data_IF_328700544160
#
_entry.id   IF_328700544160
#
_cell.length_a   1.000
_cell.length_b   1.000
_cell.length_c   1.000
_cell.angle_alpha   90.00
_cell.angle_beta   90.00
_cell.angle_gamma   90.00
#
_symmetry.space_group_name_H-M   'P 1'
#
loop_
_entity.id
_entity.type
_entity.pdbx_description
1 polymer ?
#
# COMPACT_ATOMS: atom_id res chain seq x y z
N UNK A 1 -16.39 64.16 0.31
CA UNK A 1 -15.35 64.09 1.53
C UNK A 1 -15.36 63.27 2.89
N UNK A 2 -16.36 61.82 2.60
CA UNK A 2 -16.24 60.62 1.96
C UNK A 2 -14.64 60.10 2.22
N UNK A 3 -14.43 58.82 3.09
CA UNK A 3 -13.48 58.19 3.03
C UNK A 3 -12.51 58.39 4.56
N UNK A 4 -12.93 58.04 6.12
CA UNK A 4 -12.18 57.92 7.40
C UNK A 4 -12.72 57.46 7.97
N UNK A 5 -13.61 56.09 7.94
CA UNK A 5 -14.05 55.74 9.08
C UNK A 5 -15.01 53.78 9.51
N UNK A 6 -14.01 53.45 8.39
CA UNK A 6 -14.38 51.88 8.47
C UNK A 6 -12.92 50.66 8.27
N UNK A 7 -12.04 50.97 8.59
CA UNK A 7 -10.93 50.09 9.53
C UNK A 7 -10.50 50.16 10.70
N UNK A 8 -11.91 49.11 11.61
CA UNK A 8 -11.42 48.51 12.45
C UNK A 8 -12.47 47.47 12.53
N UNK A 9 -12.67 46.70 12.28
CA UNK A 9 -13.61 45.04 12.71
C UNK A 9 -13.22 43.81 11.82
N UNK A 10 -11.70 43.05 11.97
CA UNK A 10 -11.96 41.92 11.21
C UNK A 10 -11.37 41.13 12.32
N UNK A 11 -11.32 41.35 13.81
CA UNK A 11 -10.87 40.76 14.70
C UNK A 11 -10.66 39.37 14.97
N UNK A 12 -9.81 38.05 14.49
CA UNK A 12 -9.84 37.02 14.88
C UNK A 12 -10.50 35.93 15.11
N UNK A 13 -11.45 35.29 14.37
CA UNK A 13 -11.92 34.09 14.81
C UNK A 13 -10.96 33.29 15.28
N UNK A 14 -10.57 33.29 16.79
CA UNK A 14 -9.83 32.43 17.42
C UNK A 14 -10.07 31.15 17.04
N UNK A 15 -9.03 30.35 16.75
CA UNK A 15 -8.93 28.99 16.58
C UNK A 15 -9.45 27.91 18.10
N UNK A 16 -10.30 27.94 18.03
CA UNK A 16 -10.59 26.98 19.50
C UNK A 16 -10.48 26.11 18.83
N UNK A 17 -9.65 25.04 20.02
CA UNK A 17 -8.42 23.95 19.76
C UNK A 17 -9.73 23.26 19.56
N UNK A 18 -9.43 22.32 18.49
CA UNK A 18 -10.41 21.22 18.34
C UNK A 18 -9.93 20.25 19.65
N UNK A 19 -11.17 19.47 19.78
CA UNK A 19 -11.30 18.46 20.95
C UNK A 19 -10.52 17.10 21.08
N UNK A 20 -9.71 17.22 21.79
CA UNK A 20 -8.34 16.21 21.64
C UNK A 20 -9.16 15.02 20.93
N UNK A 21 -8.60 14.36 20.08
CA UNK A 21 -9.05 12.75 19.37
C UNK A 21 -9.28 11.73 20.27
N UNK A 22 -10.25 11.24 20.06
CA UNK A 22 -10.00 9.65 20.72
C UNK A 22 -8.99 9.10 20.65
N UNK A 23 -8.53 8.14 21.90
CA UNK A 23 -7.60 7.40 21.81
C UNK A 23 -7.79 6.57 20.72
N UNK A 24 -8.79 5.49 20.52
CA UNK A 24 -9.27 4.93 18.83
C UNK A 24 -9.01 5.81 17.45
N UNK A 25 -9.37 7.35 17.79
CA UNK A 25 -9.38 7.86 16.88
C UNK A 25 -7.86 7.55 16.50
N UNK A 26 -6.68 7.89 17.16
CA UNK A 26 -5.18 8.24 17.18
C UNK A 26 -4.48 7.01 16.56
N UNK A 27 -4.61 5.36 17.31
CA UNK A 27 -4.53 4.43 16.76
C UNK A 27 -5.25 4.22 15.06
N UNK A 28 -6.38 4.48 14.73
CA UNK A 28 -6.75 4.51 13.22
C UNK A 28 -5.87 5.42 12.56
N UNK A 29 -5.76 6.63 12.72
CA UNK A 29 -5.07 7.33 11.82
C UNK A 29 -3.48 6.37 11.86
N UNK A 30 -2.82 5.85 13.15
CA UNK A 30 -2.06 5.37 13.02
C UNK A 30 -1.34 4.54 12.53
N UNK A 31 -2.71 3.23 11.89
CA UNK A 31 -2.58 2.26 10.90
C UNK A 31 -2.80 2.84 9.25
N UNK A 32 -2.66 3.97 9.59
CA UNK A 32 -3.09 4.74 7.59
C UNK A 32 -3.95 4.01 6.91
N UNK A 33 -5.09 3.42 7.32
CA UNK A 33 -5.97 2.55 6.85
C UNK A 33 -6.54 3.08 4.99
N UNK A 34 -6.17 4.01 4.39
CA UNK A 34 -6.63 4.72 3.30
C UNK A 34 -5.52 3.54 2.47
N UNK A 35 -4.12 3.21 2.94
CA UNK A 35 -3.60 2.21 1.66
C UNK A 35 -3.88 0.78 2.04
N UNK A 36 -4.74 0.06 2.91
CA UNK A 36 -5.22 -1.07 3.07
C UNK A 36 -5.29 -1.54 1.64
N UNK A 37 -6.10 -1.00 0.84
CA UNK A 37 -6.11 -1.61 -1.07
C UNK A 37 -4.62 -2.32 -0.71
N UNK A 38 -3.76 -1.98 -0.93
CA UNK A 38 -2.93 -2.59 -1.27
C UNK A 38 -2.31 -3.91 -0.79
N UNK A 39 -2.93 -4.58 0.39
CA UNK A 39 -3.03 -6.05 0.47
C UNK A 39 -4.49 -6.56 0.28
N UNK A 40 -5.84 -5.77 0.72
CA UNK A 40 -6.95 -6.57 0.73
C UNK A 40 -7.04 -6.49 -0.80
N UNK A 41 -6.60 -5.98 -1.60
CA UNK A 41 -7.18 -6.11 -3.32
C UNK A 41 -6.56 -7.41 -3.95
N UNK A 42 -4.82 -7.62 -4.03
CA UNK A 42 -4.31 -8.86 -4.13
C UNK A 42 -5.19 -10.07 -3.27
N UNK A 43 -4.97 -9.63 -2.04
CA UNK A 43 -5.68 -10.55 -1.82
C UNK A 43 -7.28 -11.37 -2.19
N UNK A 44 -8.18 -10.10 -2.72
CA UNK A 44 -9.40 -10.41 -3.31
C UNK A 44 -9.10 -11.36 -4.68
N UNK A 45 -7.89 -10.48 -5.18
CA UNK A 45 -7.65 -11.21 -6.98
C UNK A 45 -6.97 -13.09 -6.59
N UNK A 46 -6.56 -13.15 -5.54
CA UNK A 46 -6.11 -14.35 -5.12
C UNK A 46 -7.12 -15.28 -4.61
N UNK A 47 -8.35 -14.88 -3.84
CA UNK A 47 -9.74 -15.35 -4.00
C UNK A 47 -10.45 -15.55 -5.55
N UNK A 48 -10.61 -14.61 -6.00
CA UNK A 48 -11.26 -14.76 -7.44
C UNK A 48 -10.55 -15.55 -8.00
N UNK A 49 -9.14 -15.46 -8.31
CA UNK A 49 -8.17 -17.04 -9.02
C UNK A 49 -8.73 -18.17 -8.45
N UNK A 50 -9.11 -18.33 -7.01
CA UNK A 50 -9.46 -19.68 -6.84
C UNK A 50 -10.73 -20.27 -7.05
N UNK A 51 -11.99 -19.49 -7.93
CA UNK A 51 -12.95 -20.23 -8.55
C UNK A 51 -12.68 -20.47 -9.51
N UNK A 52 -11.42 -20.32 -10.40
CA UNK A 52 -10.90 -20.88 -11.43
C UNK A 52 -10.47 -22.36 -11.56
N UNK A 53 -10.17 -22.69 -10.18
CA UNK A 53 -9.59 -24.11 -9.69
C UNK A 53 -10.62 -25.10 -9.84
N UNK A 54 -10.48 -26.01 -10.20
CA UNK A 54 -11.26 -27.22 -10.52
C UNK A 54 -11.99 -28.01 -9.40
N UNK A 55 -11.14 -28.04 -7.94
CA UNK A 55 -11.36 -28.41 -6.90
C UNK A 55 -11.83 -27.65 -5.73
N UNK A 56 -11.89 -28.13 -4.76
CA UNK A 56 -12.76 -27.81 -3.46
C UNK A 56 -11.96 -26.48 -2.78
N UNK A 57 -12.73 -25.29 -2.81
CA UNK A 57 -11.64 -24.28 -2.44
C UNK A 57 -12.79 -24.29 -0.87
N UNK A 58 -11.34 -23.67 0.05
CA UNK A 58 -12.04 -23.78 1.49
C UNK A 58 -12.40 -22.07 2.31
N UNK A 59 -13.62 -22.00 1.83
CA UNK A 59 -14.14 -20.47 1.75
C UNK A 59 -14.28 -19.74 3.14
N UNK A 60 -14.04 -20.74 3.99
CA UNK A 60 -14.20 -20.76 5.56
C UNK A 60 -12.68 -20.26 5.96
N UNK A 61 -11.84 -20.69 5.51
CA UNK A 61 -10.46 -19.41 5.80
C UNK A 61 -10.18 -17.95 5.57
N UNK A 62 -11.27 -17.74 4.41
CA UNK A 62 -11.41 -15.92 3.27
C UNK A 62 -11.19 -15.02 4.67
N UNK A 63 -12.16 -15.29 5.52
CA UNK A 63 -12.01 -13.95 6.89
C UNK A 63 -10.72 -13.83 7.54
N UNK A 64 -10.20 -15.17 7.97
CA UNK A 64 -8.64 -15.29 8.61
C UNK A 64 -8.00 -14.63 7.61
N UNK A 65 -7.68 -14.74 6.65
CA UNK A 65 -7.07 -14.76 5.34
C UNK A 65 -6.68 -13.21 5.20
N UNK A 66 -7.93 -12.27 5.05
CA UNK A 66 -7.86 -11.18 4.86
C UNK A 66 -7.46 -10.32 6.33
N UNK A 67 -8.13 -11.28 7.51
CA UNK A 67 -8.09 -10.15 8.82
C UNK A 67 -6.46 -10.04 9.39
N UNK A 68 -5.59 -11.62 8.79
CA UNK A 68 -4.13 -11.49 9.00
C UNK A 68 -3.66 -10.63 8.69
N UNK A 69 -3.83 -10.68 7.24
CA UNK A 69 -3.01 -9.30 6.23
C UNK A 69 -3.48 -7.97 6.54
N UNK A 70 -4.52 -7.95 7.03
CA UNK A 70 -4.73 -6.61 7.35
C UNK A 70 -3.74 -6.31 8.66
N UNK A 71 -3.88 -7.04 9.60
CA UNK A 71 -3.06 -6.99 10.84
C UNK A 71 -1.28 -6.39 10.34
N UNK A 72 -1.18 -7.79 9.27
CA UNK A 72 0.68 -7.67 9.57
C UNK A 72 0.82 -6.24 8.29
N UNK A 73 -0.10 -5.60 7.39
CA UNK A 73 0.20 -4.06 6.84
C UNK A 73 -0.22 -3.50 8.27
N UNK A 74 -0.84 -3.27 8.97
CA UNK A 74 -1.44 -2.01 10.31
C UNK A 74 -0.10 -1.99 10.97
N UNK A 75 0.56 -3.22 10.96
CA UNK A 75 1.79 -3.48 11.96
C UNK A 75 3.10 -2.96 11.47
N UNK A 76 3.20 -3.23 10.27
CA UNK A 76 4.43 -3.00 8.87
C UNK A 76 3.99 -1.36 8.83
N UNK A 77 2.98 -0.50 8.43
CA UNK A 77 2.52 0.71 8.54
C UNK A 77 3.19 1.53 10.17
N UNK A 78 2.48 1.34 11.46
CA UNK A 78 2.82 1.30 12.48
C UNK A 78 4.83 1.15 12.82
N UNK A 79 5.14 0.19 12.59
CA UNK A 79 6.83 0.24 12.75
C UNK A 79 7.61 1.05 11.65
N UNK A 80 7.02 1.23 10.58
CA UNK A 80 7.47 2.20 9.30
C UNK A 80 7.07 3.68 10.33
N UNK A 81 6.50 3.80 10.38
CA UNK A 81 6.42 5.33 11.60
C UNK A 81 7.44 5.64 13.02
N UNK A 82 7.18 4.96 13.20
CA UNK A 82 8.19 4.86 14.63
C UNK A 82 9.89 4.62 14.01
N UNK A 83 9.85 3.95 13.31
CA UNK A 83 11.33 3.79 12.52
C UNK A 83 12.01 5.45 11.71
N UNK A 84 11.22 5.90 10.93
CA UNK A 84 11.11 6.76 10.06
C UNK A 84 11.12 7.96 11.15
N UNK A 85 10.69 8.46 12.06
CA UNK A 85 10.11 9.42 13.02
C UNK A 85 12.02 9.23 13.74
N UNK A 86 12.44 7.81 13.95
CA UNK A 86 13.60 8.04 14.50
C UNK A 86 14.36 8.52 13.82
N UNK A 87 14.92 8.00 12.84
CA UNK A 87 15.62 9.06 11.38
C UNK A 87 15.59 10.20 10.79
N UNK A 88 14.41 10.85 11.45
CA UNK A 88 13.91 12.65 11.51
C UNK A 88 13.34 12.51 9.86
N UNK A 89 12.74 11.39 9.55
CA UNK A 89 11.99 11.53 7.79
C UNK A 89 10.64 12.03 8.11
N UNK A 90 10.03 11.51 9.37
CA UNK A 90 9.24 12.10 9.81
C UNK A 90 9.40 13.37 10.58
N UNK A 91 9.44 14.23 10.35
CA UNK A 91 9.84 15.98 10.98
C UNK A 91 8.11 16.17 11.23
N UNK A 92 8.38 17.34 12.08
CA UNK A 92 7.18 17.91 12.57
C UNK A 92 6.89 18.68 11.22
N UNK A 93 7.53 19.23 10.18
CA UNK A 93 7.40 20.00 9.02
C UNK A 93 7.33 19.60 7.79
N UNK A 94 7.01 18.04 7.91
CA UNK A 94 7.14 16.87 6.92
C UNK A 94 5.63 16.64 6.45
N UNK A 95 5.23 16.27 5.65
CA UNK A 95 3.67 15.79 5.07
C UNK A 95 3.82 13.95 5.59
N UNK A 96 4.86 13.19 5.97
CA UNK A 96 4.84 11.90 5.98
C UNK A 96 4.32 11.34 7.27
N UNK A 97 4.49 10.35 6.48
CA UNK A 97 3.57 9.18 7.84
C UNK A 97 2.57 9.05 8.34
N UNK A 98 1.60 8.42 9.46
CA UNK A 98 0.50 9.02 10.05
C UNK A 98 0.74 10.17 11.12
N UNK A 99 1.74 11.27 11.14
CA UNK A 99 1.72 12.18 11.81
C UNK A 99 1.28 12.11 13.27
N UNK A 100 1.14 11.27 14.00
CA UNK A 100 0.69 10.46 15.22
C UNK A 100 1.87 10.73 16.56
N UNK A 101 3.43 10.56 15.28
CA UNK A 101 4.52 11.10 16.34
C UNK A 101 5.11 12.24 16.77
N UNK A 102 5.74 12.54 15.26
CA UNK A 102 5.51 14.32 14.73
C UNK A 102 4.64 15.26 15.63
N UNK A 103 3.38 14.69 16.25
CA UNK A 103 2.39 15.19 17.05
C UNK A 103 2.18 15.45 18.32
N UNK A 104 2.98 14.40 18.60
CA UNK A 104 3.21 13.73 20.07
C UNK A 104 2.08 13.44 20.11
N UNK A 105 1.02 12.36 19.65
CA UNK A 105 -0.17 11.94 19.77
C UNK A 105 -0.16 10.57 20.81
N UNK A 106 0.68 10.03 20.18
CA UNK A 106 1.14 8.60 20.99
C UNK A 106 2.97 9.06 21.06
N UNK A 107 3.94 8.08 22.22
CA UNK A 107 5.08 8.12 22.25
C UNK A 107 5.58 6.58 21.42
N UNK A 108 7.00 7.04 20.91
CA UNK A 108 7.60 5.97 20.41
C UNK A 108 7.60 4.51 20.41
N UNK A 109 7.69 4.47 21.75
CA UNK A 109 7.30 3.31 22.85
C UNK A 109 5.53 2.75 22.82
N UNK A 110 4.85 3.47 22.92
CA UNK A 110 3.44 2.86 22.73
C UNK A 110 3.13 2.56 21.16
N UNK A 111 3.58 3.50 20.33
CA UNK A 111 3.38 3.62 18.82
C UNK A 111 4.59 1.81 18.74
N UNK A 112 5.93 1.08 18.64
CA UNK A 112 6.34 0.36 19.16
C UNK A 112 5.43 -1.02 19.36
N UNK A 113 5.13 -0.85 20.45
CA UNK A 113 3.92 -1.84 20.86
C UNK A 113 2.89 -2.48 20.64
N UNK A 114 2.05 -0.96 20.23
CA UNK A 114 0.78 -1.00 19.20
C UNK A 114 1.02 -1.86 18.44
N UNK A 115 2.20 -1.71 17.41
CA UNK A 115 2.88 -2.66 16.25
C UNK A 115 3.10 -4.09 16.40
N UNK A 116 3.69 -4.66 17.86
CA UNK A 116 4.17 -5.95 18.15
C UNK A 116 2.51 -7.00 18.19
N UNK A 117 1.82 -5.57 18.95
CA UNK A 117 0.10 -6.47 18.99
C UNK A 117 -0.78 -6.47 17.72
N UNK A 118 -0.12 -5.37 16.49
CA UNK A 118 -0.64 -6.00 15.46
C UNK A 118 -0.42 -7.38 14.98
N UNK A 119 0.79 -7.31 15.00
CA UNK A 119 1.62 -8.51 14.14
C UNK A 119 1.71 -9.84 15.06
N UNK A 120 1.24 -9.74 16.45
CA UNK A 120 0.86 -11.10 17.51
C UNK A 120 -0.75 -11.16 16.48
N UNK A 121 -1.53 -10.11 16.67
CA UNK A 121 -3.25 -10.45 15.64
C UNK A 121 -2.65 -11.07 14.58
N UNK A 122 -1.93 -10.87 13.74
CA UNK A 122 -1.61 -11.41 12.25
C UNK A 122 -1.24 -12.82 12.38
N UNK A 123 -0.06 -13.28 13.19
CA UNK A 123 0.14 -14.54 13.76
C UNK A 123 -1.58 -15.22 14.09
N UNK A 124 -2.12 -15.24 15.55
CA UNK A 124 -3.07 -15.04 15.53
C UNK A 124 -4.16 -15.65 14.66
N UNK A 125 -4.53 -14.84 13.86
CA UNK A 125 -5.52 -14.99 12.62
C UNK A 125 -4.94 -15.83 11.36
N UNK A 126 -3.77 -15.85 11.74
CA UNK A 126 -3.02 -17.02 10.55
C UNK A 126 -3.16 -18.62 11.44
N UNK A 127 -3.12 -18.54 12.47
CA UNK A 127 -3.08 -19.89 12.70
C UNK A 127 -4.47 -20.70 12.47
N UNK A 128 -5.37 -20.80 12.38
CA UNK A 128 -6.05 -21.65 11.42
C UNK A 128 -6.18 -21.99 9.93
N UNK A 129 -5.39 -20.91 9.32
CA UNK A 129 -5.01 -20.50 7.79
C UNK A 129 -3.46 -22.17 8.01
N UNK A 130 -2.49 -22.10 8.58
CA UNK A 130 -1.21 -22.94 9.08
C UNK A 130 -2.45 -24.18 9.72
N UNK A 131 -3.59 -24.67 10.28
CA UNK A 131 -3.76 -25.91 11.21
C UNK A 131 -4.26 -26.43 9.71
N UNK A 132 -4.91 -25.96 8.66
CA UNK A 132 -5.74 -26.52 7.67
C UNK A 132 -4.67 -26.62 6.57
N UNK A 133 -3.69 -25.93 6.38
CA UNK A 133 -3.39 -26.10 5.03
C UNK A 133 -1.29 -26.35 5.04
N UNK A 134 -1.09 -26.32 6.89
CA UNK A 134 0.28 -26.76 6.77
C UNK A 134 1.16 -25.91 6.96
N UNK A 135 2.62 -26.66 6.74
CA UNK A 135 3.84 -25.46 7.19
C UNK A 135 3.82 -24.95 6.19
N UNK A 136 3.88 -24.62 4.81
CA UNK A 136 3.71 -24.31 3.39
C UNK A 136 3.18 -22.40 3.93
N UNK A 137 2.09 -22.45 4.33
CA UNK A 137 1.46 -21.47 5.33
C UNK A 137 1.97 -20.74 6.26
N UNK A 138 2.70 -21.51 6.89
CA UNK A 138 3.50 -20.69 8.21
C UNK A 138 4.66 -20.17 7.68
N UNK A 139 5.71 -20.76 6.66
CA UNK A 139 6.89 -19.88 5.93
C UNK A 139 5.90 -18.95 4.44
N UNK A 140 5.19 -19.06 4.40
CA UNK A 140 4.37 -17.60 3.64
C UNK A 140 4.48 -16.02 4.61
N UNK A 141 3.90 -17.05 6.19
CA UNK A 141 3.77 -15.82 7.06
C UNK A 141 4.64 -15.62 7.83
N UNK A 142 5.54 -16.63 8.32
CA UNK A 142 7.36 -16.12 8.18
C UNK A 142 8.02 -15.13 7.11
N UNK A 143 7.75 -14.74 6.02
CA UNK A 143 7.86 -14.56 4.77
C UNK A 143 7.59 -13.45 5.33
N UNK A 144 5.88 -13.18 5.39
CA UNK A 144 5.49 -11.89 5.49
C UNK A 144 5.61 -10.75 6.48
N UNK A 145 5.55 -11.37 7.93
CA UNK A 145 6.28 -10.48 9.39
C UNK A 145 7.69 -10.21 8.94
N UNK A 146 8.62 -11.64 8.84
CA UNK A 146 9.74 -10.46 8.31
C UNK A 146 9.78 -9.54 7.39
N UNK A 147 9.13 -9.91 5.83
CA UNK A 147 9.34 -8.69 5.38
C UNK A 147 8.75 -7.46 5.94
N UNK A 148 7.25 -7.03 6.04
CA UNK A 148 6.66 -6.02 6.80
C UNK A 148 7.61 -5.29 7.81
N UNK A 149 8.24 -6.42 9.07
CA UNK A 149 9.65 -5.91 10.11
C UNK A 149 10.44 -4.99 9.28
N UNK A 150 10.98 -5.79 8.59
CA UNK A 150 12.36 -5.00 8.14
C UNK A 150 12.25 -4.29 6.74
N UNK A 151 11.25 -4.52 6.70
CA UNK A 151 11.17 -3.18 5.96
C UNK A 151 12.16 -2.02 6.16
N UNK A 152 11.56 -1.36 7.43
CA UNK A 152 12.08 -0.33 8.02
C UNK A 152 13.15 -0.35 9.28
N UNK A 153 12.58 -1.93 9.79
CA UNK A 153 12.94 -2.35 11.24
C UNK A 153 14.46 -2.99 10.86
N UNK A 154 15.22 -2.43 12.18
CA UNK A 154 16.75 -2.50 12.18
C UNK A 154 16.74 -4.48 12.61
N UNK A 155 17.94 -5.19 11.90
CA UNK A 155 19.16 -4.37 11.28
C UNK A 155 19.34 -4.27 9.71
N UNK A 156 18.27 -4.81 9.36
CA UNK A 156 18.01 -4.82 7.76
C UNK A 156 17.40 -3.28 7.43
N UNK A 157 16.30 -3.04 7.48
CA UNK A 157 15.81 -1.54 6.83
C UNK A 157 16.24 -1.53 5.36
N UNK A 158 15.06 -2.48 4.58
CA UNK A 158 15.62 -2.70 3.47
C UNK A 158 14.95 -1.64 2.31
N UNK A 159 14.10 -0.89 3.18
CA UNK A 159 13.65 0.70 2.29
C UNK A 159 14.68 1.35 2.19
N UNK A 160 15.67 1.55 3.20
CA UNK A 160 16.73 2.35 3.20
C UNK A 160 18.59 2.08 2.63
N UNK A 161 18.16 1.37 1.64
CA UNK A 161 19.13 0.41 1.26
C UNK A 161 18.75 0.34 -0.03
N UNK A 162 17.53 0.94 -0.57
CA UNK A 162 17.11 1.19 -1.94
C UNK A 162 16.55 -0.12 -2.36
N UNK A 163 15.85 -1.33 -2.06
CA UNK A 163 15.48 -2.29 -2.43
C UNK A 163 13.68 -2.27 -2.05
N UNK A 164 13.16 -1.40 -1.56
CA UNK A 164 12.07 -1.04 -0.61
C UNK A 164 10.76 -1.72 -1.91
N UNK A 165 11.19 -1.23 -3.22
CA UNK A 165 10.08 -1.30 -4.58
C UNK A 165 9.91 -2.61 -4.59
N UNK A 166 11.23 -3.47 -4.87
CA UNK A 166 11.17 -4.68 -4.88
C UNK A 166 10.66 -5.37 -4.42
N UNK A 167 11.11 -5.25 -3.18
CA UNK A 167 10.33 -6.34 -2.06
C UNK A 167 8.88 -6.08 -1.74
N UNK A 168 8.36 -4.78 -2.23
CA UNK A 168 6.76 -4.39 -1.94
C UNK A 168 6.23 -5.01 -3.36
N UNK A 169 6.79 -4.97 -4.35
CA UNK A 169 6.25 -5.38 -5.56
C UNK A 169 6.10 -6.77 -5.57
N UNK A 170 6.86 -7.80 -4.58
CA UNK A 170 7.11 -9.44 -4.55
C UNK A 170 5.78 -9.65 -3.53
N UNK A 171 5.98 -8.89 -2.60
CA UNK A 171 5.28 -9.20 -1.40
C UNK A 171 3.97 -8.78 -1.80
N UNK A 172 3.57 -7.55 -1.89
CA UNK A 172 1.86 -7.47 -2.27
C UNK A 172 1.16 -7.61 -3.32
N UNK A 173 2.20 -7.97 -4.63
CA UNK A 173 1.76 -8.62 -5.75
C UNK A 173 2.04 -10.69 -5.58
N UNK A 174 2.87 -11.38 -6.26
CA UNK A 174 2.70 -12.47 -6.25
C UNK A 174 2.41 -12.92 -4.73
N UNK A 175 3.42 -12.71 -3.79
CA UNK A 175 3.29 -13.17 -2.80
C UNK A 175 1.64 -13.52 -1.84
N UNK A 176 0.79 -12.47 -1.94
CA UNK A 176 -0.22 -11.92 -1.65
C UNK A 176 -1.58 -12.87 -2.53
N UNK A 177 -1.27 -12.91 -3.39
CA UNK A 177 -2.32 -13.04 -4.56
C UNK A 177 -1.91 -14.87 -4.92
N UNK A 178 -0.88 -15.01 -4.50
CA UNK A 178 -0.44 -16.56 -4.53
C UNK A 178 -0.33 -17.81 -3.53
N UNK A 179 -0.36 -16.86 -2.40
CA UNK A 179 -0.23 -17.17 -0.89
C UNK A 179 -1.88 -17.30 -0.39
N UNK A 180 -2.86 -16.17 -1.12
CA UNK A 180 -3.96 -16.71 -0.56
C UNK A 180 -4.75 -17.28 -1.74
N UNK A 181 -4.24 -17.88 -2.87
CA UNK A 181 -4.95 -18.55 -3.66
C UNK A 181 -4.61 -20.54 -2.98
N UNK A 182 -3.43 -20.25 -2.81
CA UNK A 182 -2.83 -21.40 -2.04
C UNK A 182 -3.20 -21.62 -0.28
N UNK A 183 -3.35 -20.45 0.55
CA UNK A 183 -4.68 -20.63 1.32
C UNK A 183 -6.11 -21.15 1.35
N UNK A 184 -6.68 -20.86 0.44
CA UNK A 184 -8.09 -20.82 -0.42
C UNK A 184 -8.12 -22.77 -1.23
N UNK A 185 -6.52 -23.01 -1.54
CA UNK A 185 -6.95 -24.23 -2.66
C UNK A 185 -6.01 -25.55 -2.19
N UNK A 186 -4.96 -25.25 -1.65
CA UNK A 186 -3.94 -26.08 -1.86
C UNK A 186 -2.56 -26.01 -2.80
N UNK A 187 -3.04 -25.32 -3.81
CA UNK A 187 -2.54 -25.43 -5.09
C UNK A 187 -1.78 -24.38 -5.33
N UNK A 188 -0.48 -24.12 -5.82
CA UNK A 188 0.12 -23.22 -6.80
C UNK A 188 -0.25 -23.26 -7.95
N UNK A 189 -0.01 -21.36 -8.29
CA UNK A 189 -0.30 -21.45 -9.94
C UNK A 189 0.44 -20.33 -10.42
N UNK A 190 1.62 -20.79 -10.96
CA UNK A 190 2.50 -19.98 -12.23
C UNK A 190 1.61 -18.93 -12.73
N UNK A 191 0.39 -19.16 -13.25
CA UNK A 191 -0.79 -17.80 -14.22
C UNK A 191 -0.65 -17.26 -12.63
N UNK A 192 -1.36 -17.78 -11.52
CA UNK A 192 -1.57 -16.79 -10.59
C UNK A 192 -0.56 -15.47 -10.71
N UNK A 193 0.72 -16.01 -10.11
CA UNK A 193 2.01 -15.29 -10.31
C UNK A 193 2.16 -14.30 -11.04
N UNK A 194 1.67 -14.55 -12.56
CA UNK A 194 1.47 -13.66 -13.77
C UNK A 194 0.40 -12.74 -13.75
N UNK A 195 -0.50 -13.32 -13.20
CA UNK A 195 -1.73 -12.25 -13.14
C UNK A 195 -1.80 -11.65 -11.52
N UNK A 196 -0.60 -11.44 -10.83
CA UNK A 196 -0.49 -10.62 -9.67
C UNK A 196 0.42 -9.00 -10.04
N UNK A 197 1.26 -9.69 -11.20
CA UNK A 197 1.98 -8.56 -11.42
C UNK A 197 1.42 -6.81 -11.84
N UNK A 198 0.42 -7.13 -12.35
CA UNK A 198 -0.05 -5.52 -12.09
C UNK A 198 -0.15 -5.02 -11.55
N UNK A 199 -1.48 -5.70 -10.11
CA UNK A 199 -1.51 -5.29 -8.56
C UNK A 199 -0.04 -5.07 -7.61
N UNK A 200 1.21 -5.79 -8.38
CA UNK A 200 2.21 -5.86 -7.45
C UNK A 200 3.40 -3.96 -8.08
N UNK A 201 3.19 -3.97 -9.17
CA UNK A 201 2.96 -2.65 -10.35
C UNK A 201 2.79 -1.57 -9.47
N UNK A 202 1.19 -1.55 -9.28
CA UNK A 202 0.22 -0.47 -9.02
C UNK A 202 1.03 -0.05 -7.19
N UNK A 203 1.05 -1.24 -6.16
CA UNK A 203 1.12 -1.31 -5.31
C UNK A 203 2.60 -0.24 -4.85
N UNK A 204 3.51 -1.45 -5.97
CA UNK A 204 4.95 -0.38 -6.04
C UNK A 204 4.82 1.10 -6.27
N UNK A 205 3.83 1.75 -7.20
CA UNK A 205 3.42 2.80 -7.46
C UNK A 205 3.00 3.79 -6.41
N UNK A 206 1.97 3.18 -5.13
CA UNK A 206 1.64 3.68 -3.72
C UNK A 206 3.10 3.87 -2.86
N UNK A 207 4.04 2.81 -3.27
CA UNK A 207 5.25 3.72 -2.28
C UNK A 207 6.33 4.40 -2.85
N UNK A 208 6.31 4.53 -4.68
CA UNK A 208 6.98 5.55 -4.83
C UNK A 208 6.25 6.83 -5.36
N UNK A 209 4.66 6.69 -5.13
CA UNK A 209 4.60 8.26 -4.54
C UNK A 209 4.86 8.62 -3.25
N UNK A 210 4.82 7.95 -2.27
CA UNK A 210 5.33 8.34 -1.17
C UNK A 210 6.98 8.44 -1.26
N UNK A 211 8.04 7.87 -1.37
CA UNK A 211 9.31 8.55 -1.51
C UNK A 211 9.57 9.51 -2.89
N UNK A 212 8.97 9.98 -3.52
CA UNK A 212 8.69 10.75 -4.54
C UNK A 212 8.35 12.02 -3.94
N UNK A 213 7.27 12.04 -2.40
CA UNK A 213 6.80 13.20 -1.92
C UNK A 213 7.82 13.32 -0.86
N UNK A 214 8.87 12.23 -0.36
CA UNK A 214 9.47 12.56 0.99
C UNK A 214 10.90 12.42 0.54
N UNK A 215 11.30 12.82 -0.83
CA UNK A 215 12.80 12.44 -1.28
C UNK A 215 13.95 13.48 -0.96
N UNK A 216 13.48 15.12 -0.29
CA UNK A 216 13.94 15.95 0.17
C UNK A 216 14.42 15.41 1.38
N UNK A 217 13.35 14.97 2.52
CA UNK A 217 13.66 14.69 3.71
C UNK A 217 14.03 13.00 3.54
N UNK A 218 14.07 11.87 3.08
CA UNK A 218 15.08 11.08 2.87
C UNK A 218 16.33 11.66 2.54
N UNK A 219 16.54 12.23 1.40
CA UNK A 219 17.86 12.97 1.80
C UNK A 219 18.81 13.60 3.02
N UNK A 220 18.07 14.49 3.24
CA UNK A 220 18.41 14.70 4.87
C UNK A 220 18.38 13.99 6.06
N UNK A 221 18.07 13.26 5.94
CA UNK A 221 18.03 11.91 7.05
C UNK A 221 19.05 10.33 6.40
N UNK A 222 19.69 10.76 5.37
CA UNK A 222 21.08 10.03 4.72
C UNK A 222 20.18 8.79 4.85
N UNK A 223 18.58 8.51 4.00
CA UNK A 223 17.67 7.36 3.49
C UNK A 223 18.51 7.42 2.22
N UNK A 224 18.58 5.88 1.38
CA UNK A 224 18.49 5.52 0.42
C UNK A 224 17.66 4.76 0.03
N UNK A 225 16.32 5.38 -0.56
CA UNK A 225 15.49 4.91 -1.54
C UNK A 225 15.92 4.87 -2.81
N UNK A 226 15.27 4.14 -4.61
CA UNK A 226 15.55 4.61 -5.43
C UNK A 226 15.25 6.19 -6.28
N UNK A 227 14.17 6.55 -5.63
CA UNK A 227 13.76 8.20 -5.84
C UNK A 227 15.62 8.86 -4.91
N UNK A 228 16.08 8.76 -4.02
CA UNK A 228 16.77 9.24 -3.87
C UNK A 228 18.47 9.57 -4.24
N UNK A 229 18.44 7.99 -4.75
CA UNK A 229 19.90 7.74 -5.49
C UNK A 229 19.74 7.92 -7.01
N UNK A 230 18.65 7.84 -7.76
CA UNK A 230 18.93 8.26 -9.17
C UNK A 230 17.99 9.41 -9.42
N UNK A 231 17.35 10.50 -8.21
CA UNK A 231 16.86 11.52 -8.35
C UNK A 231 15.60 11.92 -8.84
N UNK A 232 14.84 12.80 -9.05
CA UNK A 232 13.36 13.12 -9.44
C UNK A 232 13.27 12.65 -10.81
N UNK A 233 13.81 13.12 -11.42
CA UNK A 233 13.25 12.63 -13.37
C UNK A 233 13.51 11.29 -13.64
N UNK A 234 13.71 10.24 -12.45
CA UNK A 234 13.75 9.01 -12.54
C UNK A 234 13.17 8.54 -11.64
N UNK A 235 12.70 8.97 -10.56
CA UNK A 235 11.50 9.62 -9.34
C UNK A 235 10.12 9.25 -10.00
N UNK A 236 9.85 10.34 -10.56
CA UNK A 236 8.90 10.67 -11.63
C UNK A 236 8.67 9.55 -13.18
N UNK A 237 9.81 8.95 -13.59
CA UNK A 237 9.50 8.08 -14.80
C UNK A 237 9.46 6.63 -13.99
N UNK A 238 9.97 5.91 -13.09
CA UNK A 238 9.23 5.09 -12.37
C UNK A 238 8.15 4.92 -12.07
N UNK A 239 7.47 6.10 -11.26
CA UNK A 239 5.90 6.50 -11.08
C UNK A 239 5.14 5.92 -12.61
N UNK A 240 5.42 6.62 -13.30
CA UNK A 240 4.71 6.76 -14.71
C UNK A 240 4.69 4.86 -15.11
N UNK A 241 5.95 4.84 -15.48
CA UNK A 241 6.39 3.18 -15.75
C UNK A 241 5.56 2.05 -14.63
N UNK A 242 5.60 2.24 -13.72
CA UNK A 242 4.64 1.17 -12.88
C UNK A 242 3.07 1.39 -13.07
N UNK A 243 2.76 2.77 -12.99
CA UNK A 243 1.53 2.57 -13.66
C UNK A 243 1.02 2.13 -15.48
N UNK A 244 1.72 2.74 -16.00
CA UNK A 244 1.80 2.31 -17.29
C UNK A 244 2.30 0.47 -17.89
N UNK A 245 3.15 0.08 -17.12
CA UNK A 245 3.56 -1.61 -17.06
C UNK A 245 2.48 -1.75 -16.51
N UNK A 246 1.33 -2.08 -15.76
CA UNK A 246 0.55 -2.37 -14.99
C UNK A 246 -0.95 -2.84 -16.26
N UNK A 247 -0.88 -1.88 -16.67
CA UNK A 247 -1.80 -1.91 -17.99
C UNK A 247 -1.52 -2.68 -19.05
N UNK A 248 -0.31 -2.25 -19.27
CA UNK A 248 0.50 -3.10 -20.31
C UNK A 248 0.95 -4.44 -20.12
N UNK A 249 0.78 -4.91 -18.96
CA UNK A 249 1.21 -6.25 -18.30
C UNK A 249 -0.19 -6.98 -18.91
N UNK A 250 -1.60 -6.33 -18.37
CA UNK A 250 -3.09 -6.76 -18.41
C UNK A 250 -3.33 -6.98 -19.91
N UNK A 251 -2.79 -6.69 -20.72
CA UNK A 251 -2.88 -6.12 -22.49
C UNK A 251 -2.09 -7.65 -22.91
N UNK A 252 -0.50 -7.59 -21.95
CA UNK A 252 0.20 -8.72 -22.41
C UNK A 252 -0.70 -10.18 -22.29
N UNK A 253 -1.02 -10.36 -20.55
CA UNK A 253 -1.76 -11.52 -20.71
C UNK A 253 -3.06 -11.73 -21.32
N UNK A 254 -3.79 -10.93 -21.80
CA UNK A 254 -4.72 -11.18 -22.71
C UNK A 254 -3.90 -11.95 -24.17
N UNK A 255 -3.25 -10.69 -24.63
CA UNK A 255 -2.69 -11.77 -25.40
C UNK A 255 -2.04 -13.03 -25.40
N UNK A 256 -1.46 -13.38 -24.21
CA UNK A 256 -0.96 -14.90 -24.44
C UNK A 256 -2.13 -15.77 -23.80
N UNK A 257 -3.21 -15.25 -23.82
CA UNK A 257 -4.21 -16.39 -23.45
C UNK A 257 -4.55 -16.76 -21.68
N UNK A 258 -3.50 -15.76 -21.19
CA UNK A 258 -3.65 -15.71 -19.60
C UNK A 258 -4.47 -15.56 -19.06
N UNK A 259 -4.99 -14.59 -19.33
CA UNK A 259 -6.48 -13.79 -18.91
C UNK A 259 -7.50 -13.61 -19.91
N UNK A 260 -8.53 -13.71 -20.08
CA UNK A 260 -10.03 -13.52 -20.68
C UNK A 260 -10.00 -12.10 -21.31
N UNK A 261 -10.21 -12.06 -22.47
CA UNK A 261 -10.55 -10.41 -22.82
C UNK A 261 -11.42 -9.39 -22.33
N UNK A 262 -12.34 -10.12 -21.23
CA UNK A 262 -13.08 -9.47 -19.79
C UNK A 262 -12.27 -8.75 -19.23
N UNK A 263 -10.85 -9.16 -18.97
CA UNK A 263 -9.76 -8.61 -18.63
C UNK A 263 -9.49 -6.98 -18.70
N UNK A 264 -9.56 -6.73 -19.95
CA UNK A 264 -9.87 -5.12 -20.36
C UNK A 264 -10.77 -4.25 -19.65
N UNK A 265 -11.91 -4.92 -18.84
CA UNK A 265 -11.99 -4.25 -18.03
C UNK A 265 -11.48 -2.94 -17.17
N UNK A 266 -10.29 -3.16 -16.79
CA UNK A 266 -9.47 -2.25 -16.02
C UNK A 266 -9.10 -1.27 -16.84
N UNK A 267 -9.49 -1.02 -17.95
CA UNK A 267 -9.18 0.26 -18.20
C UNK A 267 -10.31 1.18 -18.08
N UNK A 268 -11.42 0.82 -17.35
CA UNK A 268 -12.46 1.49 -16.85
C UNK A 268 -11.66 2.81 -15.83
N UNK A 269 -10.57 2.04 -14.87
CA UNK A 269 -9.53 2.87 -14.20
C UNK A 269 -9.11 3.84 -14.75
N UNK A 270 -8.65 4.37 -16.46
CA UNK A 270 -7.75 4.45 -16.85
C UNK A 270 -7.74 6.35 -16.70
N UNK A 271 -8.81 6.84 -16.56
CA UNK A 271 -9.19 7.98 -16.29
C UNK A 271 -8.55 8.71 -15.00
N UNK A 272 -8.18 7.85 -13.87
CA UNK A 272 -7.77 8.17 -12.35
C UNK A 272 -6.22 7.62 -12.68
N UNK A 273 -5.60 6.96 -13.39
CA UNK A 273 -4.45 6.80 -13.62
C UNK A 273 -3.71 7.90 -14.28
N UNK A 274 -4.76 8.40 -15.30
CA UNK A 274 -3.97 9.70 -16.68
C UNK A 274 -3.91 10.87 -15.46
N UNK A 275 -4.82 11.33 -14.46
CA UNK A 275 -5.21 11.69 -13.95
C UNK A 275 -3.90 11.58 -12.82
N UNK A 276 -3.52 10.82 -11.99
CA UNK A 276 -2.30 10.83 -11.00
C UNK A 276 -0.90 10.73 -11.78
N UNK A 277 -0.85 10.55 -12.98
CA UNK A 277 0.24 10.59 -13.83
C UNK A 277 0.14 12.43 -14.48
N UNK A 278 -0.77 12.72 -14.34
CA UNK A 278 -0.62 14.16 -14.77
C UNK A 278 -0.26 14.95 -14.38
N UNK A 279 -0.47 14.62 -12.04
CA UNK A 279 -0.29 15.64 -11.61
C UNK A 279 1.37 15.49 -10.99
N UNK A 280 2.31 14.56 -11.63
CA UNK A 280 3.74 14.53 -11.50
C UNK A 280 4.55 15.37 -12.17
N UNK A 281 3.94 15.53 -13.57
CA UNK A 281 4.59 16.28 -14.82
C UNK A 281 5.21 17.45 -14.77
N UNK A 282 4.28 18.32 -13.64
CA UNK A 282 4.41 19.78 -13.48
C UNK A 282 5.22 20.05 -11.95
N UNK A 283 5.70 19.27 -11.30
CA UNK A 283 5.75 19.17 -9.86
C UNK A 283 7.25 19.33 -9.45
N UNK A 284 7.28 20.64 -9.39
CA UNK A 284 9.10 20.25 -8.55
C UNK A 284 8.93 20.12 -7.38
N UNK A 285 10.24 19.60 -6.86
CA UNK A 285 10.67 18.43 -6.00
C UNK A 285 10.76 19.62 -4.66
N UNK A 286 10.88 20.89 -4.33
CA UNK A 286 10.63 21.93 -3.52
C UNK A 286 9.08 22.17 -3.46
N UNK A 287 8.08 21.91 -4.21
CA UNK A 287 6.48 22.41 -4.01
C UNK A 287 6.04 20.14 -3.85
N UNK A 288 6.67 19.50 -3.16
CA UNK A 288 6.04 18.46 -3.09
C UNK A 288 4.09 18.28 -2.43
N UNK A 289 3.53 19.71 -2.02
CA UNK A 289 2.67 19.75 -1.39
C UNK A 289 1.27 19.45 -2.20
N UNK A 290 1.72 19.64 -3.72
CA UNK A 290 0.90 19.04 -4.49
C UNK A 290 1.22 17.64 -4.87
N UNK A 291 1.30 17.12 -4.44
CA UNK A 291 1.35 15.28 -4.54
C UNK A 291 1.48 14.97 -2.91
N UNK A 292 1.19 15.33 -1.94
CA UNK A 292 1.03 15.17 -0.79
C UNK A 292 0.10 13.58 -0.43
N UNK A 293 -1.52 13.63 -1.23
CA UNK A 293 -1.85 12.52 -1.24
C UNK A 293 -2.03 11.47 -2.56
N UNK A 294 -0.97 11.90 -3.02
CA UNK A 294 -0.67 10.81 -4.67
C UNK A 294 -0.45 9.09 -4.41
N UNK A 295 -0.35 9.00 -3.19
CA UNK A 295 -0.10 7.80 -2.46
C UNK A 295 -1.62 7.24 -2.41
N UNK A 296 -2.59 7.90 -1.15
CA UNK A 296 -3.90 7.75 -1.48
C UNK A 296 -4.48 7.56 -2.54
N UNK A 297 -3.94 8.51 -3.66
CA UNK A 297 -4.76 8.36 -5.08
C UNK A 297 -4.42 6.74 -5.91
N UNK A 298 -3.45 6.99 -5.94
CA UNK A 298 -2.97 5.35 -6.19
C UNK A 298 -3.16 4.29 -5.06
N UNK A 299 -3.57 4.45 -4.70
CA UNK A 299 -4.44 3.17 -3.31
C UNK A 299 -5.99 3.01 -3.84
N UNK A 300 -6.66 4.16 -4.57
CA UNK A 300 -7.47 4.74 -4.90
C UNK A 300 -7.80 3.75 -6.53
N UNK A 301 -6.89 4.13 -7.20
CA UNK A 301 -6.59 3.29 -8.39
C UNK A 301 -6.18 1.98 -8.52
N UNK A 302 -5.21 1.28 -7.60
CA UNK A 302 -5.05 0.51 -7.18
C UNK A 302 -6.35 -0.37 -6.66
N UNK A 303 -7.39 0.12 -5.80
CA UNK A 303 -8.53 -0.36 -5.28
C UNK A 303 -9.68 -0.71 -6.53
N UNK A 304 -9.56 0.43 -7.42
CA UNK A 304 -10.61 0.41 -8.74
C UNK A 304 -9.90 -0.69 -9.59
N UNK A 305 -8.68 -0.92 -10.03
CA UNK A 305 -8.10 -1.66 -11.26
C UNK A 305 -8.34 -2.92 -10.68
N UNK A 306 -8.09 -3.12 -9.01
CA UNK A 306 -8.06 -4.57 -8.99
C UNK A 306 -9.75 -5.34 -8.73
N UNK A 307 -10.12 -4.74 -8.84
CA UNK A 307 -12.58 -4.52 -8.17
C UNK A 307 -12.16 -4.98 -10.09
N UNK A 308 -12.02 -4.13 -10.76
CA UNK A 308 -11.95 -4.77 -12.17
C UNK A 308 -11.34 -5.83 -12.67
N UNK A 309 -10.66 -5.83 -12.44
CA UNK A 309 -9.68 -6.78 -12.41
C UNK A 309 -10.47 -8.44 -11.88
N UNK A 310 -10.88 -8.56 -10.65
CA UNK A 310 -11.24 -9.57 -9.70
C UNK A 310 -12.95 -9.88 -10.15
N UNK A 311 -13.59 -8.50 -10.90
CA UNK A 311 -14.79 -9.10 -11.45
C UNK A 311 -14.58 -9.55 -12.74
N UNK A 312 -13.52 -8.96 -13.66
CA UNK A 312 -13.15 -10.29 -14.76
C UNK A 312 -13.11 -11.54 -14.92
N UNK A 313 -12.39 -12.04 -13.77
CA UNK A 313 -12.23 -13.36 -13.67
C UNK A 313 -13.53 -14.23 -12.97
N UNK A 314 -14.36 -13.34 -12.37
CA UNK A 314 -15.64 -13.74 -12.41
C UNK A 314 -16.26 -13.91 -13.75
N UNK A 315 -16.53 -12.78 -14.77
CA UNK A 315 -17.31 -13.19 -15.67
C UNK A 315 -17.16 -14.38 -16.67
N UNK A 316 -15.19 -14.16 -16.38
CA UNK A 316 -14.32 -15.31 -17.45
C UNK A 316 -15.17 -16.74 -16.47
N UNK A 317 -15.39 -16.90 -15.85
CA UNK A 317 -15.95 -18.48 -14.82
C UNK A 317 -17.08 -18.72 -15.24
N UNK A 318 -18.11 -17.37 -15.49
CA UNK A 318 -19.71 -17.85 -15.65
C UNK A 318 -20.19 -17.76 -17.20
N UNK A 319 -18.87 -17.26 -18.09
CA UNK A 319 -19.46 -17.62 -19.67
C UNK A 319 -18.32 -18.28 -20.38
N UNK A 320 -17.21 -18.44 -20.16
CA UNK A 320 -16.17 -19.12 -20.60
C UNK A 320 -16.33 -20.67 -19.80
#
# INVERSE_FOLDING_TARGET
>A
MSEAQNASKTSSKTDQPSKPASKGAIYFQAVRAFSFPASLIPCLLGAMLALLQGGSVSWYLMPFIAISLLFLHAGSNVISDVDDYKHGVDAKDTLGGSRVLPEGLLSSKEMFRFGMILFGLAVLFGLPIIFDRGMMVLWLGIIGIVGGFFYTGRPIGYKYIALGDIFIFLLYGPAIVTGTLYALTGVFSLSAALISIPLGLLVTGILQANNLRDIINDRKANIKTLATVFGEGFAKGEYVFLIVGAYLTVILLVVFNVLSVWSLLVFLSLPVALKNMNMIKGVKIEDTGKIAMLDAMTAQLTLMFGVLLSISIIITKLVG
#
